data_IF_665213252932
#
_entry.id   IF_665213252932
#
_cell.length_a   1.000
_cell.length_b   1.000
_cell.length_c   1.000
_cell.angle_alpha   90.00
_cell.angle_beta   90.00
_cell.angle_gamma   90.00
#
_symmetry.space_group_name_H-M   'P 1'
#
loop_
_entity.id
_entity.type
_entity.pdbx_description
1 polymer ?
#
# COMPACT_ATOMS: atom_id res chain seq x y z
N UNK A 1 44.40 60.35 -26.91
CA UNK A 1 44.56 59.13 -26.67
C UNK A 1 42.83 58.67 -25.74
N UNK A 2 42.14 58.38 -26.23
CA UNK A 2 41.22 57.49 -25.14
C UNK A 2 41.42 56.14 -24.53
N UNK A 3 40.77 56.11 -23.43
CA UNK A 3 41.23 55.15 -22.28
C UNK A 3 40.22 53.91 -22.79
N UNK A 4 40.47 52.64 -22.70
CA UNK A 4 40.23 51.07 -22.94
C UNK A 4 39.30 50.61 -21.54
N UNK A 5 38.05 50.83 -21.79
CA UNK A 5 37.02 50.42 -20.85
C UNK A 5 36.93 48.90 -20.81
N UNK A 6 37.50 48.11 -19.34
CA UNK A 6 37.56 46.96 -18.51
C UNK A 6 35.80 46.19 -19.00
N UNK A 7 35.71 45.29 -19.53
CA UNK A 7 34.35 44.73 -19.21
C UNK A 7 34.27 43.87 -18.03
N UNK A 8 32.72 44.38 -17.62
CA UNK A 8 31.96 44.12 -16.27
C UNK A 8 31.77 42.86 -16.41
N UNK A 9 32.35 41.59 -15.07
CA UNK A 9 31.95 40.32 -15.16
C UNK A 9 30.45 40.01 -15.13
N UNK A 10 29.65 38.94 -16.30
CA UNK A 10 28.32 38.77 -16.37
C UNK A 10 28.35 38.08 -14.93
N UNK A 11 27.32 38.20 -13.94
CA UNK A 11 26.56 37.26 -12.73
C UNK A 11 26.21 36.23 -13.10
N UNK A 12 26.50 34.72 -13.07
CA UNK A 12 25.68 33.80 -13.79
C UNK A 12 24.70 33.66 -12.79
N UNK A 13 23.38 32.94 -13.17
CA UNK A 13 22.45 31.98 -12.21
C UNK A 13 22.96 31.77 -11.14
N UNK A 14 22.62 31.58 -9.98
CA UNK A 14 22.76 30.91 -8.84
C UNK A 14 21.72 30.08 -9.18
N UNK A 15 22.34 28.65 -8.85
CA UNK A 15 21.50 27.20 -9.11
C UNK A 15 21.07 27.07 -7.98
N UNK A 16 20.01 27.43 -7.01
CA UNK A 16 19.24 26.78 -6.02
C UNK A 16 19.61 25.40 -6.14
N UNK A 17 20.43 25.16 -4.97
CA UNK A 17 20.76 23.79 -4.86
C UNK A 17 20.06 23.14 -3.93
N UNK A 18 18.73 22.45 -4.49
CA UNK A 18 17.66 22.79 -3.55
C UNK A 18 17.96 21.68 -2.87
N UNK A 19 17.38 21.51 -1.37
CA UNK A 19 17.73 20.53 -0.52
C UNK A 19 17.03 19.18 -1.02
N UNK A 20 17.86 18.06 -0.82
CA UNK A 20 17.42 16.89 -1.01
C UNK A 20 16.10 16.72 0.19
N UNK A 21 14.74 16.41 -0.56
CA UNK A 21 14.15 16.15 0.17
C UNK A 21 14.17 15.02 1.06
N UNK A 22 13.34 15.44 2.68
CA UNK A 22 13.72 14.33 3.79
C UNK A 22 13.47 12.97 3.08
N UNK A 23 14.19 11.70 4.04
CA UNK A 23 13.52 10.56 3.31
C UNK A 23 12.04 10.29 3.78
N UNK A 24 11.13 9.52 2.88
CA UNK A 24 9.88 9.35 3.14
C UNK A 24 9.81 8.39 3.60
N UNK A 25 9.09 8.40 4.90
CA UNK A 25 8.62 7.38 5.83
C UNK A 25 7.49 6.33 4.47
N UNK A 26 8.14 5.16 4.52
CA UNK A 26 7.46 4.33 3.26
C UNK A 26 6.12 3.24 3.77
N UNK A 27 6.23 3.47 5.48
CA UNK A 27 5.37 3.09 5.78
C UNK A 27 3.92 3.63 5.73
N UNK A 28 3.87 4.92 6.42
CA UNK A 28 3.19 6.18 5.87
C UNK A 28 2.60 6.35 4.88
N UNK A 29 1.15 5.74 4.31
CA UNK A 29 0.42 6.51 3.23
C UNK A 29 -0.43 7.33 3.39
N UNK A 30 -0.49 7.99 2.28
CA UNK A 30 -1.55 8.61 2.13
C UNK A 30 -2.49 9.17 0.49
N UNK A 31 -3.84 10.11 0.67
CA UNK A 31 -4.41 9.39 -0.93
C UNK A 31 -3.61 10.62 -2.12
N UNK A 32 -2.89 10.74 -1.62
CA UNK A 32 -1.76 11.95 -2.72
C UNK A 32 -0.44 11.39 -2.55
N UNK A 33 -0.21 10.09 -2.02
CA UNK A 33 0.93 9.56 -1.91
C UNK A 33 1.18 8.27 -1.23
N UNK A 34 0.64 7.16 -2.53
CA UNK A 34 0.36 5.52 -2.42
C UNK A 34 0.78 4.98 -3.10
N UNK A 35 1.83 5.09 -4.20
CA UNK A 35 2.95 4.27 -4.79
C UNK A 35 3.94 3.63 -3.69
N UNK A 36 3.79 2.63 -3.43
CA UNK A 36 4.05 1.70 -2.24
C UNK A 36 5.13 0.56 -3.44
N UNK A 37 6.30 0.15 -3.14
CA UNK A 37 6.74 -0.72 -3.47
C UNK A 37 6.92 -2.19 -3.31
N UNK A 38 7.14 -2.00 -1.84
CA UNK A 38 7.43 -3.20 -0.76
C UNK A 38 5.80 -3.19 -0.15
N UNK A 39 4.99 -4.52 -0.51
CA UNK A 39 3.61 -4.46 0.17
C UNK A 39 3.99 -5.90 0.76
N UNK A 40 2.87 -6.32 2.00
CA UNK A 40 3.14 -7.34 2.91
C UNK A 40 1.28 -7.61 2.76
N UNK A 41 1.15 -8.90 3.32
CA UNK A 41 0.12 -10.02 3.33
C UNK A 41 -0.07 -10.95 4.28
N UNK A 42 -0.73 -11.07 5.62
CA UNK A 42 -1.04 -12.02 6.34
C UNK A 42 -2.05 -12.99 5.85
N UNK A 43 -1.23 -14.21 6.28
CA UNK A 43 -1.93 -15.90 5.46
C UNK A 43 -1.61 -16.85 6.01
N UNK A 44 -2.13 -17.71 5.82
CA UNK A 44 -2.26 -19.04 6.76
C UNK A 44 -1.20 -20.22 6.15
N UNK A 45 0.27 -20.62 7.55
CA UNK A 45 0.97 -21.57 6.94
C UNK A 45 0.15 -22.70 5.78
N UNK A 46 -1.00 -23.23 5.84
CA UNK A 46 -1.40 -23.77 4.48
C UNK A 46 -1.58 -22.93 3.38
N UNK A 47 -1.77 -21.81 3.52
CA UNK A 47 -1.26 -21.07 2.07
C UNK A 47 0.42 -20.67 1.99
N UNK A 48 1.07 -20.46 2.81
CA UNK A 48 2.34 -20.78 2.69
C UNK A 48 2.91 -21.59 1.98
N UNK A 49 2.35 -23.20 2.34
CA UNK A 49 3.04 -24.33 1.68
C UNK A 49 2.37 -24.62 0.26
N UNK A 50 1.15 -24.15 0.09
CA UNK A 50 0.57 -24.04 -1.28
C UNK A 50 1.54 -22.72 -2.52
N UNK A 51 1.74 -21.61 -1.78
CA UNK A 51 2.84 -20.72 -2.52
C UNK A 51 4.04 -21.16 -3.01
N UNK A 52 4.81 -22.17 -1.66
CA UNK A 52 5.79 -23.11 -1.95
C UNK A 52 5.69 -23.93 -3.37
N UNK A 53 5.18 -24.77 -3.09
CA UNK A 53 4.52 -25.95 -4.15
C UNK A 53 4.43 -25.23 -5.41
N UNK A 54 2.97 -24.14 -5.77
CA UNK A 54 2.80 -23.79 -6.74
C UNK A 54 3.87 -22.64 -7.50
N UNK A 55 4.54 -21.72 -6.92
CA UNK A 55 5.06 -20.72 -6.92
C UNK A 55 3.95 -19.14 -7.31
N UNK A 56 2.72 -19.39 -7.11
CA UNK A 56 2.05 -18.78 -8.38
C UNK A 56 1.59 -17.51 -6.77
N UNK A 57 2.01 -16.26 -6.56
CA UNK A 57 1.48 -15.87 -5.66
C UNK A 57 -0.26 -15.42 -5.52
N UNK A 58 -0.48 -15.40 -6.65
CA UNK A 58 -1.99 -14.66 -7.19
C UNK A 58 -3.00 -15.71 -7.58
N UNK A 59 -3.26 -16.56 -6.57
CA UNK A 59 -4.08 -17.61 -6.59
C UNK A 59 -5.84 -17.53 -6.41
N UNK A 60 -6.30 -15.92 -6.13
CA UNK A 60 -7.53 -16.25 -5.99
C UNK A 60 -8.63 -15.23 -6.86
N UNK A 61 -9.39 -16.21 -7.62
CA UNK A 61 -10.03 -15.69 -8.36
C UNK A 61 -11.43 -15.10 -7.97
N UNK A 62 -11.94 -13.70 -8.63
CA UNK A 62 -12.83 -12.87 -7.62
C UNK A 62 -14.17 -13.43 -8.22
N UNK A 63 -14.62 -14.78 -9.00
CA UNK A 63 -15.16 -15.24 -9.29
C UNK A 63 -16.25 -16.76 -8.19
N UNK A 64 -15.52 -16.78 -7.35
CA UNK A 64 -15.70 -18.08 -6.33
C UNK A 64 -16.18 -17.38 -5.33
N UNK A 65 -17.48 -17.36 -4.47
CA UNK A 65 -17.59 -16.69 -3.22
C UNK A 65 -18.47 -15.53 -3.06
N UNK A 66 -18.35 -15.02 -2.12
CA UNK A 66 -19.07 -13.33 -1.93
C UNK A 66 -18.15 -12.57 -2.65
N UNK A 67 -18.83 -11.42 -3.16
CA UNK A 67 -18.00 -10.46 -4.37
C UNK A 67 -17.24 -9.80 -3.25
N UNK A 68 -16.04 -9.57 -3.38
CA UNK A 68 -14.88 -8.49 -2.26
C UNK A 68 -15.96 -7.08 -2.63
N UNK A 69 -15.17 -6.02 -1.73
CA UNK A 69 -16.16 -4.61 -1.75
C UNK A 69 -15.34 -3.70 -2.40
N UNK A 70 -13.87 -5.00 -2.92
CA UNK A 70 -13.17 -3.88 -4.41
C UNK A 70 -14.22 -3.86 -5.66
N UNK A 71 -14.15 -5.35 -5.58
CA UNK A 71 -15.07 -5.93 -6.92
C UNK A 71 -16.52 -5.48 -7.12
N UNK A 72 -17.39 -5.20 -5.88
CA UNK A 72 -18.62 -4.53 -5.72
C UNK A 72 -18.79 -2.82 -5.91
N UNK A 73 -17.25 -2.28 -5.88
CA UNK A 73 -17.12 -1.07 -5.83
C UNK A 73 -16.88 -0.67 -7.51
N UNK A 74 -16.08 -1.88 -8.39
CA UNK A 74 -15.94 -1.71 -9.76
C UNK A 74 -17.02 -1.81 -10.13
N UNK A 75 -17.87 -2.62 -10.15
CA UNK A 75 -19.08 -3.22 -11.01
C UNK A 75 -20.11 -1.86 -10.83
N UNK A 76 -19.89 -0.92 -10.32
CA UNK A 76 -20.40 0.11 -9.96
C UNK A 76 -20.09 1.36 -11.25
N UNK A 77 -19.09 1.31 -11.40
CA UNK A 77 -18.26 1.67 -12.01
C UNK A 77 -18.07 1.58 -13.67
N UNK A 78 -18.15 0.11 -14.07
CA UNK A 78 -17.46 -0.42 -15.36
C UNK A 78 -18.34 0.23 -16.70
N UNK A 79 -19.24 0.91 -16.14
CA UNK A 79 -20.35 1.31 -17.14
C UNK A 79 -19.77 3.06 -18.20
N UNK A 80 -18.92 3.37 -16.69
CA UNK A 80 -18.55 4.97 -16.65
C UNK A 80 -17.23 5.06 -17.04
N UNK A 81 -16.40 3.80 -16.57
CA UNK A 81 -15.26 3.98 -16.50
C UNK A 81 -14.47 2.88 -16.92
N UNK A 82 -13.78 3.19 -18.28
CA UNK A 82 -13.04 2.07 -19.31
C UNK A 82 -12.25 1.14 -18.25
N UNK A 83 -11.34 1.56 -17.36
CA UNK A 83 -10.34 1.23 -16.35
C UNK A 83 -10.81 0.33 -15.41
N UNK A 84 -11.74 0.50 -15.09
CA UNK A 84 -12.79 -0.06 -14.13
C UNK A 84 -13.55 -1.57 -14.82
N UNK A 85 -13.67 -1.68 -15.65
CA UNK A 85 -13.93 -2.91 -16.89
C UNK A 85 -12.16 -3.53 -16.66
N UNK A 86 -11.44 -2.92 -17.09
CA UNK A 86 -10.24 -3.68 -17.19
C UNK A 86 -9.78 -4.11 -16.05
N UNK A 87 -9.42 -3.44 -15.15
CA UNK A 87 -9.16 -3.87 -13.38
C UNK A 87 -10.31 -5.31 -12.88
N UNK A 88 -11.60 -5.15 -13.09
CA UNK A 88 -12.20 -6.16 -13.27
C UNK A 88 -12.12 -7.43 -13.78
N UNK A 89 -12.00 -7.15 -15.35
CA UNK A 89 -12.43 -8.71 -16.14
C UNK A 89 -11.19 -8.45 -17.36
N UNK A 90 -10.22 -8.16 -17.19
CA UNK A 90 -9.04 -8.24 -17.99
C UNK A 90 -8.46 -9.60 -17.10
N UNK A 91 -7.60 -10.83 -18.02
CA UNK A 91 -7.48 -11.77 -17.90
C UNK A 91 -6.15 -11.81 -16.52
N UNK A 92 -5.16 -10.48 -16.92
CA UNK A 92 -4.12 -10.41 -16.37
C UNK A 92 -4.76 -9.62 -14.77
N UNK A 93 -5.72 -9.64 -14.71
CA UNK A 93 -6.23 -8.72 -13.12
C UNK A 93 -7.46 -8.99 -12.05
N UNK A 94 -7.85 -10.22 -13.26
CA UNK A 94 -8.62 -11.39 -12.57
C UNK A 94 -8.20 -11.87 -11.11
N UNK A 95 -7.42 -12.33 -10.94
CA UNK A 95 -6.19 -12.95 -9.97
C UNK A 95 -6.25 -11.97 -9.22
N UNK A 96 -6.05 -11.78 -7.68
CA UNK A 96 -5.61 -10.72 -6.59
C UNK A 96 -5.47 -11.38 -5.45
N UNK A 97 -4.82 -10.61 -4.56
CA UNK A 97 -3.79 -10.50 -3.10
C UNK A 97 -4.04 -9.53 -2.48
N UNK A 98 -4.71 -9.15 -1.32
CA UNK A 98 -4.92 -8.11 -0.95
C UNK A 98 -3.64 -7.54 -0.11
N UNK A 99 -2.64 -6.55 0.56
CA UNK A 99 -1.97 -6.14 1.10
C UNK A 99 -1.82 -5.04 1.68
N UNK A 100 -0.57 -4.55 2.59
CA UNK A 100 -0.52 -3.45 2.98
C UNK A 100 0.92 -2.82 2.91
N UNK A 101 0.82 -1.72 3.76
CA UNK A 101 2.63 -1.55 3.40
C UNK A 101 3.31 -1.70 4.74
N UNK A 102 2.57 -2.37 5.38
CA UNK A 102 3.09 -2.44 6.55
C UNK A 102 2.12 -3.55 7.64
N UNK A 103 3.21 -4.55 8.09
CA UNK A 103 2.44 -5.49 8.97
C UNK A 103 1.31 -5.36 10.13
N UNK A 104 2.41 -4.65 10.63
CA UNK A 104 0.52 -4.00 11.76
C UNK A 104 -0.43 -3.41 11.48
N UNK A 105 -0.65 -3.05 10.50
CA UNK A 105 -1.26 -2.28 9.81
C UNK A 105 -3.12 -3.07 10.06
N UNK A 106 -2.25 -4.63 9.51
CA UNK A 106 -4.05 -5.61 9.74
C UNK A 106 -3.50 -6.75 10.70
N UNK A 107 -2.55 -6.65 11.31
CA UNK A 107 -2.31 -7.75 12.17
C UNK A 107 -3.60 -8.30 13.18
N UNK A 108 -4.50 -7.55 13.27
CA UNK A 108 -5.85 -7.98 13.91
C UNK A 108 -6.52 -8.31 13.50
N UNK A 109 -6.79 -7.61 11.58
CA UNK A 109 -7.52 -7.69 11.32
C UNK A 109 -8.73 -6.90 11.44
N UNK A 110 -10.15 -6.92 10.49
CA UNK A 110 -11.96 -6.29 10.47
C UNK A 110 -12.40 -6.82 11.12
N UNK A 111 -13.34 -6.73 12.84
CA UNK A 111 -13.63 -7.11 12.84
C UNK A 111 -13.58 -8.44 13.94
N UNK A 112 -13.57 -9.69 14.23
CA UNK A 112 -13.56 -10.76 14.35
C UNK A 112 -12.52 -11.83 13.80
N UNK A 113 -12.63 -11.37 12.59
CA UNK A 113 -11.55 -11.84 11.31
C UNK A 113 -10.37 -11.32 11.35
N UNK A 114 -9.48 -12.84 11.23
CA UNK A 114 -8.10 -12.54 11.15
C UNK A 114 -7.14 -13.06 10.17
N UNK A 115 -6.74 -12.84 9.73
CA UNK A 115 -6.07 -13.35 8.59
C UNK A 115 -4.98 -14.10 7.91
N UNK A 116 -4.36 -14.90 9.42
CA UNK A 116 -3.34 -15.67 9.75
C UNK A 116 -2.12 -14.83 10.57
N UNK A 117 -1.12 -15.81 10.64
CA UNK A 117 0.10 -15.81 11.46
C UNK A 117 1.51 -15.86 10.81
N UNK A 118 1.51 -16.53 9.16
CA UNK A 118 2.34 -16.40 8.29
C UNK A 118 2.32 -15.23 7.55
N UNK A 119 3.54 -14.56 6.94
CA UNK A 119 3.53 -13.10 6.64
C UNK A 119 4.24 -13.69 4.87
N UNK A 120 3.71 -13.09 3.87
CA UNK A 120 4.37 -12.88 2.52
C UNK A 120 5.14 -11.22 2.22
N UNK A 121 6.27 -10.91 1.72
CA UNK A 121 6.41 -9.62 1.18
C UNK A 121 6.47 -9.94 0.03
N UNK A 122 6.00 -8.88 -0.43
CA UNK A 122 5.95 -8.73 -1.93
C UNK A 122 6.99 -7.53 -2.50
N UNK A 123 7.45 -7.63 -3.43
CA UNK A 123 8.09 -6.38 -4.40
C UNK A 123 8.00 -6.32 -5.38
N UNK A 124 6.81 -4.82 -6.19
CA UNK A 124 6.54 -4.61 -7.23
C UNK A 124 7.77 -3.99 -7.98
N UNK A 125 7.42 -4.33 -9.00
CA UNK A 125 8.73 -4.05 -10.58
C UNK A 125 8.88 -2.55 -10.57
N UNK A 126 9.22 -2.07 -10.43
CA UNK A 126 10.34 -0.25 -10.73
C UNK A 126 9.71 0.53 -11.01
N UNK A 127 9.01 -0.54 -12.74
CA UNK A 127 8.26 0.42 -13.86
C UNK A 127 6.85 0.04 -13.21
N UNK A 128 6.55 -0.14 -12.43
CA UNK A 128 4.95 -0.36 -12.06
C UNK A 128 4.21 0.85 -11.88
N UNK A 129 2.94 0.35 -12.34
CA UNK A 129 2.08 1.90 -11.72
C UNK A 129 1.10 1.31 -10.74
N UNK A 130 0.74 2.52 -9.81
CA UNK A 130 -0.27 2.00 -8.92
C UNK A 130 -1.76 2.31 -9.00
N UNK A 131 -2.55 2.23 -9.20
CA UNK A 131 -3.58 3.08 -8.91
C UNK A 131 -4.42 3.14 -7.83
N UNK A 132 -4.87 4.46 -7.27
CA UNK A 132 -5.44 4.85 -6.42
C UNK A 132 -6.76 4.64 -6.89
N UNK A 133 -7.94 4.13 -6.10
CA UNK A 133 -9.17 3.73 -6.34
C UNK A 133 -10.12 4.24 -5.09
N UNK A 134 -10.82 5.24 -5.65
CA UNK A 134 -11.60 5.94 -4.25
C UNK A 134 -13.14 6.27 -4.88
N UNK A 135 -14.36 5.18 -5.04
CA UNK A 135 -15.05 4.85 -5.57
C UNK A 135 -16.34 5.90 -5.56
N UNK A 136 -16.36 7.14 -4.19
CA UNK A 136 -16.99 8.07 -4.09
C UNK A 136 -16.19 9.28 -4.52
N UNK A 137 -15.26 9.28 -4.88
CA UNK A 137 -14.61 10.90 -5.65
C UNK A 137 -14.86 11.42 -6.34
N UNK A 138 -15.15 12.26 -7.17
CA UNK A 138 -14.91 12.93 -8.42
C UNK A 138 -14.66 12.18 -9.31
N UNK A 139 -13.58 11.91 -9.18
CA UNK A 139 -12.47 11.22 -9.90
C UNK A 139 -11.93 9.95 -9.39
N UNK A 140 -12.81 8.79 -9.70
CA UNK A 140 -12.52 7.56 -8.96
C UNK A 140 -11.17 6.90 -9.02
N UNK A 141 -10.16 7.35 -9.83
CA UNK A 141 -8.99 6.38 -10.62
C UNK A 141 -8.22 7.69 -10.48
N UNK A 142 -7.01 7.19 -9.70
CA UNK A 142 -5.73 8.08 -9.99
C UNK A 142 -4.26 7.42 -9.91
N UNK A 143 -3.55 7.58 -11.25
CA UNK A 143 -2.32 6.62 -11.98
C UNK A 143 -1.04 7.19 -10.73
N UNK A 144 -0.23 6.66 -10.02
CA UNK A 144 1.16 6.69 -9.72
C UNK A 144 2.14 5.50 -10.24
N UNK A 145 3.57 6.50 -11.08
CA UNK A 145 4.50 5.44 -10.76
C UNK A 145 5.27 5.07 -9.51
N UNK A 146 6.57 4.47 -9.23
CA UNK A 146 6.89 4.44 -8.27
C UNK A 146 7.96 5.35 -7.99
N UNK A 147 7.91 6.41 -8.22
CA UNK A 147 8.85 7.69 -7.91
C UNK A 147 7.38 8.43 -7.02
N UNK A 148 5.85 8.08 -6.94
CA UNK A 148 5.17 8.58 -6.52
C UNK A 148 4.74 10.01 -7.31
N UNK A 149 4.86 10.02 -8.70
CA UNK A 149 4.33 10.91 -10.03
C UNK A 149 3.25 10.61 -10.40
N UNK A 150 1.95 11.45 -10.72
CA UNK A 150 0.82 11.06 -11.03
C UNK A 150 1.54 10.72 -12.75
N UNK A 151 0.48 9.72 -13.24
CA UNK A 151 0.57 9.78 -14.56
C UNK A 151 -0.85 9.62 -14.96
N UNK A 152 -0.57 10.16 -16.36
CA UNK A 152 -2.00 10.13 -17.05
C UNK A 152 -2.77 8.57 -17.11
N UNK A 153 -3.87 8.50 -16.73
CA UNK A 153 -4.80 7.38 -16.67
C UNK A 153 -4.61 6.60 -18.13
N UNK A 154 -4.72 7.71 -19.33
CA UNK A 154 -4.74 6.82 -20.79
C UNK A 154 -2.78 5.81 -20.66
N UNK A 155 -2.28 6.28 -20.27
CA UNK A 155 -0.92 5.30 -19.89
C UNK A 155 -1.35 4.00 -19.38
N UNK A 156 -2.20 4.24 -18.43
CA UNK A 156 -2.47 2.61 -17.50
C UNK A 156 -3.44 2.21 -18.83
N UNK A 157 -4.64 2.58 -19.43
CA UNK A 157 -5.46 2.46 -20.51
C UNK A 157 -4.67 1.44 -21.69
N UNK A 158 -3.48 2.37 -22.12
CA UNK A 158 -2.81 1.74 -23.22
C UNK A 158 -2.11 0.80 -23.29
N UNK A 159 -1.39 0.61 -21.65
CA UNK A 159 -0.90 -0.55 -21.14
C UNK A 159 -1.52 -1.58 -19.58
N UNK A 160 -1.90 -1.53 -19.30
CA UNK A 160 -2.49 -2.33 -18.73
C UNK A 160 -1.77 -3.34 -17.99
N UNK A 161 -0.73 -4.10 -18.54
CA UNK A 161 0.20 -4.95 -18.04
C UNK A 161 0.90 -4.17 -17.15
N UNK A 162 1.28 -2.81 -17.02
CA UNK A 162 1.94 -2.04 -15.84
C UNK A 162 1.28 -1.81 -14.71
N UNK A 163 -0.22 -2.12 -14.49
CA UNK A 163 -0.87 -1.92 -13.68
C UNK A 163 -0.25 -3.36 -12.48
N UNK A 164 0.87 -2.80 -11.11
CA UNK A 164 1.10 -4.17 -10.48
C UNK A 164 -0.03 -4.21 -9.44
N UNK A 165 -0.45 -2.85 -8.76
CA UNK A 165 -1.15 -3.15 -7.88
C UNK A 165 -2.90 -1.83 -7.54
N UNK A 166 -3.97 -1.47 -6.82
CA UNK A 166 -5.03 -0.66 -7.05
C UNK A 166 -4.67 -0.60 -4.89
N UNK A 167 -4.27 0.41 -4.92
CA UNK A 167 -4.57 1.80 -3.64
C UNK A 167 -6.17 1.71 -3.27
N UNK A 168 -7.52 0.84 -3.14
CA UNK A 168 -8.14 1.12 -2.71
C UNK A 168 -8.52 1.53 -1.10
N UNK A 169 -9.45 2.45 -1.39
CA UNK A 169 -10.06 3.46 -0.27
C UNK A 169 -11.62 3.06 -0.38
N UNK A 170 -12.03 2.69 1.33
CA UNK A 170 -13.54 3.25 1.20
C UNK A 170 -13.59 4.01 2.54
N UNK A 171 -14.15 5.33 2.30
CA UNK A 171 -13.91 6.10 3.46
C UNK A 171 -15.38 6.89 3.20
N UNK A 172 -16.31 6.27 2.12
CA UNK A 172 -17.54 6.96 2.27
C UNK A 172 -18.39 6.69 3.22
N UNK A 173 -19.64 7.96 2.93
CA UNK A 173 -20.42 7.58 4.53
C UNK A 173 -21.12 6.71 4.80
N UNK A 174 -21.79 5.50 3.56
CA UNK A 174 -22.01 4.39 3.74
C UNK A 174 -21.45 3.21 4.29
N UNK A 175 -19.87 3.55 4.34
CA UNK A 175 -18.90 2.56 4.77
C UNK A 175 -19.16 2.40 6.19
N UNK A 176 -19.18 1.45 6.94
CA UNK A 176 -19.44 0.91 8.46
C UNK A 176 -18.04 1.13 9.01
N UNK A 177 -16.98 1.06 8.34
CA UNK A 177 -15.37 1.21 8.93
C UNK A 177 -14.91 1.67 7.76
N UNK A 178 -14.22 3.05 7.79
CA UNK A 178 -13.09 2.69 6.92
C UNK A 178 -11.86 2.32 6.68
N UNK A 179 -11.66 2.37 5.84
CA UNK A 179 -10.33 1.05 5.44
C UNK A 179 -10.03 1.59 4.01
N UNK A 180 -8.43 0.89 3.94
CA UNK A 180 -7.60 1.02 2.39
C UNK A 180 -6.90 -0.09 2.51
N UNK A 181 -6.19 -0.33 1.45
CA UNK A 181 -5.92 -1.83 1.19
C UNK A 181 -5.33 -1.73 -0.38
N UNK A 182 -4.34 -2.23 -0.56
CA UNK A 182 -3.64 -2.61 -1.68
C UNK A 182 -4.16 -4.01 -2.43
N UNK A 183 -4.88 -3.90 -3.45
CA UNK A 183 -5.34 -5.00 -4.51
C UNK A 183 -4.07 -5.47 -5.17
N UNK A 184 -3.10 -6.35 -5.17
CA UNK A 184 -2.00 -7.14 -5.84
C UNK A 184 -2.76 -7.32 -7.32
N UNK A 185 -2.91 -7.14 -8.44
CA UNK A 185 -3.69 -7.68 -9.35
C UNK A 185 -2.49 -7.85 -10.64
N UNK A 186 -1.48 -8.10 -10.48
CA UNK A 186 -0.90 -8.54 -11.93
C UNK A 186 0.56 -8.95 -11.35
N UNK A 187 0.78 -10.40 -11.67
CA UNK A 187 2.03 -11.15 -11.37
C UNK A 187 3.04 -10.52 -12.15
N UNK A 188 3.12 -10.32 -13.21
CA UNK A 188 4.39 -9.78 -13.84
C UNK A 188 4.80 -8.37 -13.61
N UNK A 189 3.99 -7.99 -12.66
CA UNK A 189 4.35 -6.46 -12.26
C UNK A 189 5.17 -6.62 -10.69
N UNK A 190 5.43 -8.00 -10.12
CA UNK A 190 5.69 -8.46 -9.05
C UNK A 190 7.11 -8.97 -9.43
N UNK A 191 8.47 -8.19 -8.91
CA UNK A 191 9.56 -8.31 -9.13
C UNK A 191 10.27 -9.34 -8.07
N UNK A 192 9.40 -9.21 -7.00
CA UNK A 192 10.14 -10.53 -6.27
C UNK A 192 8.88 -10.45 -4.93
N UNK A 193 8.66 -11.70 -4.55
CA UNK A 193 7.97 -12.08 -3.15
C UNK A 193 8.96 -13.05 -2.36
N UNK A 194 8.36 -13.06 -1.15
CA UNK A 194 9.53 -13.62 0.15
C UNK A 194 8.59 -13.90 0.98
N UNK A 195 8.38 -14.94 2.09
CA UNK A 195 8.35 -15.94 3.03
C UNK A 195 9.56 -16.55 4.33
N UNK A 196 9.34 -16.05 5.16
CA UNK A 196 10.40 -16.73 6.33
C UNK A 196 11.57 -15.91 6.14
N UNK A 197 11.88 -15.02 5.56
CA UNK A 197 13.26 -14.03 5.38
C UNK A 197 13.77 -13.31 6.25
N UNK A 198 15.10 -13.41 6.18
CA UNK A 198 15.63 -12.44 7.43
C UNK A 198 15.12 -10.32 7.45
N UNK A 199 14.47 -10.44 6.00
CA UNK A 199 14.06 -9.19 5.83
C UNK A 199 12.82 -9.14 6.33
N UNK A 200 11.90 -9.93 6.47
CA UNK A 200 11.07 -9.93 7.22
C UNK A 200 11.08 -10.06 8.74
N UNK A 201 11.68 -10.67 9.44
CA UNK A 201 11.90 -10.49 10.31
C UNK A 201 12.66 -9.54 10.82
N UNK A 202 13.31 -8.86 10.39
CA UNK A 202 14.51 -7.66 10.23
C UNK A 202 13.19 -6.37 10.37
N UNK A 203 12.19 -6.49 9.41
CA UNK A 203 11.14 -5.64 9.36
C UNK A 203 10.22 -5.88 10.41
N UNK A 204 10.00 -6.65 10.92
CA UNK A 204 8.73 -7.14 12.27
C UNK A 204 9.58 -6.52 13.75
N UNK A 205 11.05 -6.64 13.71
CA UNK A 205 11.49 -6.14 14.71
C UNK A 205 11.80 -4.54 14.90
N UNK A 206 11.50 -3.96 13.48
CA UNK A 206 11.56 -2.92 13.56
C UNK A 206 10.49 -2.28 14.13
N UNK A 207 8.98 -2.78 13.57
CA UNK A 207 7.99 -2.44 13.75
C UNK A 207 7.11 -2.52 15.21
N UNK A 208 8.21 -3.74 15.97
CA UNK A 208 7.74 -4.21 17.10
C UNK A 208 8.42 -3.08 17.84
N UNK A 209 10.12 -2.43 17.79
CA UNK A 209 10.49 -1.50 18.22
C UNK A 209 9.70 -0.17 18.38
N UNK A 210 9.08 0.37 17.03
CA UNK A 210 8.82 1.45 16.86
C UNK A 210 6.68 1.29 17.78
N UNK A 211 6.43 0.11 18.47
CA UNK A 211 5.17 0.14 19.09
C UNK A 211 5.87 0.48 20.51
N UNK A 212 6.91 -0.65 20.82
CA UNK A 212 7.40 -0.30 21.87
C UNK A 212 7.81 0.98 22.43
N UNK A 213 8.11 1.99 21.53
CA UNK A 213 8.71 3.54 21.39
C UNK A 213 7.30 4.10 21.80
N UNK A 214 6.06 3.91 21.11
CA UNK A 214 5.08 4.88 21.01
C UNK A 214 4.70 4.35 22.20
N UNK A 215 4.67 2.98 23.16
CA UNK A 215 3.84 2.55 24.59
C UNK A 215 4.31 3.61 25.21
N UNK A 216 5.70 3.61 25.14
CA UNK A 216 6.21 4.41 25.98
C UNK A 216 6.53 6.11 26.04
N UNK A 217 6.64 6.67 24.79
CA UNK A 217 6.74 7.83 24.86
C UNK A 217 5.28 8.36 24.34
N UNK A 218 5.05 9.20 23.19
CA UNK A 218 4.27 10.83 22.94
C UNK A 218 2.64 10.53 23.17
N UNK A 219 2.41 8.87 22.92
CA UNK A 219 1.47 7.99 22.48
C UNK A 219 0.64 7.42 23.63
N UNK A 220 1.71 7.19 25.12
CA UNK A 220 1.40 6.86 26.02
C UNK A 220 0.22 8.23 26.93
N UNK A 221 0.80 9.31 26.84
CA UNK A 221 0.16 10.45 27.51
C UNK A 221 -1.39 11.04 26.44
N UNK A 222 -1.15 10.62 25.88
CA UNK A 222 -2.70 11.17 24.84
C UNK A 222 -3.51 11.78 25.22
N UNK A 223 -4.72 12.32 25.49
CA UNK A 223 -5.61 12.85 25.84
C UNK A 223 -6.88 12.20 25.70
N UNK A 224 -7.66 11.59 26.08
CA UNK A 224 -8.71 10.53 25.57
C UNK A 224 -9.37 10.91 24.34
N UNK A 225 -9.54 12.06 23.99
CA UNK A 225 -10.00 12.93 22.83
C UNK A 225 -9.53 12.24 21.59
N UNK A 226 -7.80 12.83 21.62
CA UNK A 226 -7.37 12.62 20.84
C UNK A 226 -6.89 11.15 20.62
N UNK A 227 -6.98 10.43 21.50
CA UNK A 227 -7.08 8.46 21.21
C UNK A 227 -8.45 8.17 20.62
N UNK A 228 -9.01 9.05 20.93
CA UNK A 228 -10.15 8.32 19.70
C UNK A 228 -10.27 8.88 18.17
N UNK A 229 -9.66 9.84 18.05
CA UNK A 229 -9.38 10.33 16.83
C UNK A 229 -9.18 9.74 15.58
N UNK A 230 -10.47 9.83 14.65
CA UNK A 230 -10.43 9.13 13.52
C UNK A 230 -9.09 9.39 12.67
N UNK A 231 -8.48 7.99 12.38
CA UNK A 231 -7.48 7.91 11.19
C UNK A 231 -7.86 8.22 10.13
N UNK A 232 -8.82 7.94 9.58
CA UNK A 232 -9.42 9.00 7.89
C UNK A 232 -8.96 10.41 7.27
N UNK A 233 -9.08 10.98 8.87
CA UNK A 233 -8.52 12.62 8.17
C UNK A 233 -7.19 13.07 8.19
N UNK A 234 -6.80 11.96 8.86
CA UNK A 234 -5.00 11.82 8.26
C UNK A 234 -4.14 11.14 6.84
N UNK A 235 -5.69 10.75 6.60
CA UNK A 235 -5.41 9.76 4.80
C UNK A 235 -5.63 10.71 3.85
N UNK A 236 -6.05 11.58 3.94
CA UNK A 236 -6.03 12.24 2.76
C UNK A 236 -4.89 13.17 2.05
N UNK A 237 -4.02 13.54 3.04
CA UNK A 237 -3.03 14.44 2.82
C UNK A 237 -1.68 14.56 3.39
N UNK A 238 -0.60 14.30 3.76
CA UNK A 238 0.62 14.51 4.34
C UNK A 238 0.36 15.92 5.14
N UNK A 239 0.29 15.90 6.47
CA UNK A 239 0.66 17.35 7.08
C UNK A 239 1.85 17.59 7.17
N UNK A 240 2.50 19.36 7.29
CA UNK A 240 3.60 19.54 6.82
C UNK A 240 4.42 19.13 7.96
N UNK A 241 3.79 18.67 9.24
CA UNK A 241 4.54 19.18 10.50
C UNK A 241 3.85 17.54 10.89
N UNK A 242 4.24 16.33 10.76
CA UNK A 242 2.92 15.19 11.66
C UNK A 242 3.22 15.02 12.71
N UNK A 243 2.31 15.44 13.55
CA UNK A 243 2.40 14.81 15.05
C UNK A 243 2.66 12.88 15.24
N UNK A 244 3.26 12.38 15.94
CA UNK A 244 3.62 11.24 16.21
C UNK A 244 1.90 10.37 15.88
N UNK A 245 1.18 10.55 16.46
CA UNK A 245 -0.76 10.35 16.11
C UNK A 245 -0.84 10.49 14.42
N UNK A 246 -0.58 11.40 14.19
CA UNK A 246 -0.92 11.31 12.64
C UNK A 246 0.15 10.54 11.95
N UNK A 247 1.65 10.28 12.19
CA UNK A 247 2.23 8.96 11.83
C UNK A 247 1.80 7.57 11.97
N UNK A 248 0.80 7.44 13.45
CA UNK A 248 0.75 5.98 13.66
C UNK A 248 -1.03 6.33 12.69
N UNK A 249 -1.49 6.65 12.72
CA UNK A 249 -2.90 6.97 11.70
C UNK A 249 -2.47 6.39 10.30
N UNK A 250 -1.58 7.77 9.64
CA UNK A 250 -0.98 7.08 8.53
C UNK A 250 -0.62 5.76 8.07
N UNK A 251 -0.38 4.86 8.84
CA UNK A 251 0.28 3.67 9.08
C UNK A 251 -1.22 2.38 9.00
N UNK A 252 -2.06 2.86 9.51
CA UNK A 252 -2.83 2.22 9.68
C UNK A 252 -4.17 2.05 8.55
N UNK A 253 -4.30 0.84 8.34
CA UNK A 253 -5.56 0.07 7.29
C UNK A 253 -7.13 0.39 7.80
N UNK A 254 -7.49 0.35 8.60
CA UNK A 254 -8.32 0.29 9.13
C UNK A 254 -8.86 1.64 10.42
N UNK A 255 -9.93 2.39 10.14
CA UNK A 255 -10.10 3.03 11.00
C UNK A 255 -11.05 3.18 12.29
N UNK A 256 -10.54 1.86 13.21
CA UNK A 256 -11.40 1.28 13.95
C UNK A 256 -10.81 0.68 15.60
N UNK A 257 -11.66 0.91 16.17
CA UNK A 257 -11.13 0.78 18.11
C UNK A 257 -10.37 0.54 18.27
N UNK A 258 -9.84 -1.04 17.42
CA UNK A 258 -8.57 -2.04 17.75
C UNK A 258 -7.18 -1.46 17.26
N UNK A 259 -7.25 -0.43 16.51
CA UNK A 259 -6.04 0.29 16.19
C UNK A 259 -5.77 1.80 17.09
N UNK A 260 -7.00 2.17 18.10
CA UNK A 260 -6.58 3.33 18.37
C UNK A 260 -5.33 3.38 19.31
N UNK A 261 -4.56 3.93 19.73
CA UNK A 261 -2.78 4.07 20.17
C UNK A 261 -3.37 3.98 21.86
N UNK A 262 -4.01 3.26 21.99
CA UNK A 262 -4.13 3.01 23.87
C UNK A 262 -2.64 1.64 23.83
N UNK A 263 -2.29 2.05 25.71
CA UNK A 263 -1.27 0.91 25.89
C UNK A 263 -1.86 -0.45 25.39
N UNK A 264 -3.23 -0.51 26.36
CA UNK A 264 -3.38 -2.29 25.65
C UNK A 264 -3.80 -2.58 24.23
N UNK A 265 -4.49 -1.79 23.33
CA UNK A 265 -4.01 -2.23 21.71
C UNK A 265 -2.70 -1.88 20.92
N UNK A 266 -2.10 -1.22 21.21
CA UNK A 266 -0.25 -1.31 21.29
C UNK A 266 0.21 -2.84 21.44
N UNK A 267 -0.20 -3.38 22.90
CA UNK A 267 -0.01 -4.32 23.31
C UNK A 267 -0.20 -5.61 22.87
N UNK A 268 -1.37 -5.18 22.05
CA UNK A 268 -2.79 -6.56 21.67
C UNK A 268 -1.90 -6.64 19.77
N UNK A 269 -1.25 -5.67 19.28
CA UNK A 269 -1.17 -5.31 18.11
C UNK A 269 0.40 -6.16 18.16
N UNK A 270 1.67 -5.98 18.89
CA UNK A 270 3.12 -5.98 19.24
C UNK A 270 2.93 -7.79 19.81
N UNK A 271 1.41 -8.23 20.56
CA UNK A 271 1.80 -9.49 20.59
C UNK A 271 1.03 -10.28 19.45
N UNK A 272 0.30 -9.73 18.51
CA UNK A 272 0.06 -10.35 17.49
C UNK A 272 1.14 -10.65 16.15
N UNK A 273 2.20 -9.53 16.20
CA UNK A 273 3.07 -9.09 15.38
C UNK A 273 4.26 -10.44 15.84
N UNK A 274 4.64 -10.91 17.46
CA UNK A 274 5.35 -11.76 18.10
C UNK A 274 4.60 -13.37 17.43
N UNK A 275 3.68 -13.33 17.35
CA UNK A 275 2.97 -14.33 16.99
C UNK A 275 2.91 -14.94 15.30
N UNK A 276 4.20 -14.30 14.66
CA UNK A 276 4.17 -14.32 13.16
C UNK A 276 5.01 -15.78 13.27
N UNK A 277 4.56 -16.90 12.46
CA UNK A 277 5.03 -18.19 12.40
C UNK A 277 5.91 -17.97 11.33
N UNK A 278 7.53 -18.29 11.43
CA UNK A 278 8.28 -18.13 10.61
C UNK A 278 8.41 -20.11 10.01
N UNK A 279 7.94 -20.50 10.16
CA UNK A 279 8.40 -21.89 9.82
C UNK A 279 8.21 -22.04 8.37
N UNK A 280 9.21 -23.24 7.92
CA UNK A 280 9.94 -23.27 6.84
C UNK A 280 10.92 -22.80 6.35
N UNK A 281 11.45 -23.41 5.16
CA UNK A 281 13.37 -22.63 5.08
C UNK A 281 12.81 -21.29 4.20
N UNK A 282 13.58 -20.21 4.34
CA UNK A 282 13.54 -18.75 3.48
C UNK A 282 12.99 -18.74 2.08
N UNK A 283 12.51 -18.56 1.56
CA UNK A 283 11.79 -18.44 0.16
C UNK A 283 12.03 -16.98 -0.58
N UNK A 284 12.46 -16.42 -1.74
CA UNK A 284 12.34 -15.61 -2.29
C UNK A 284 12.28 -15.78 -3.60
N UNK A 285 11.17 -15.68 -4.39
CA UNK A 285 11.00 -16.22 -5.66
C UNK A 285 10.83 -15.28 -6.70
N UNK A 286 10.89 -14.74 -8.02
CA UNK A 286 10.60 -14.18 -8.75
C UNK A 286 9.89 -14.47 -9.90
N UNK A 287 8.86 -14.10 -10.39
CA UNK A 287 7.75 -14.44 -11.24
C UNK A 287 8.31 -14.30 -12.64
N UNK A 288 7.93 -15.20 -13.21
CA UNK A 288 8.58 -15.64 -14.82
C UNK A 288 6.88 -15.24 -15.44
N UNK A 289 5.72 -15.03 -15.07
CA UNK A 289 4.40 -14.84 -15.28
C UNK A 289 4.42 -13.46 -16.71
N UNK A 290 3.95 -13.78 -17.90
CA UNK A 290 3.42 -12.41 -18.82
C UNK A 290 2.79 -12.70 -18.56
N UNK A 291 2.19 -11.44 -18.39
CA UNK A 291 0.64 -10.75 -18.77
C UNK A 291 -0.22 -10.68 -20.53
N UNK A 292 -1.04 -11.25 -19.97
CA UNK A 292 -1.83 -12.04 -21.30
C UNK A 292 -2.10 -10.46 -22.46
N UNK A 293 -1.84 -11.01 -23.48
CA UNK A 293 -2.39 -10.01 -24.38
C UNK A 293 -4.18 -9.44 -23.73
N UNK A 294 -4.43 -9.00 -24.44
CA UNK A 294 -6.56 -8.05 -24.58
C UNK A 294 -6.55 -9.53 -25.36
N UNK A 295 -8.03 -9.94 -24.82
CA UNK A 295 -8.57 -10.87 -25.56
C UNK A 295 -9.68 -10.30 -26.73
N UNK A 296 -9.20 -9.94 -27.73
CA UNK A 296 -10.17 -9.63 -28.71
C UNK A 296 -11.64 -9.78 -28.76
N UNK A 297 -12.40 -9.18 -27.74
CA UNK A 297 -13.81 -10.13 -27.26
C UNK A 297 -14.65 -9.73 -28.99
N UNK A 298 -15.58 -11.11 -29.65
CA UNK A 298 -15.79 -11.06 -30.87
C UNK A 298 -17.18 -10.12 -30.84
#
# INVERSE_FOLDING_TARGET
MPAAQRPEPLAGPVHDLGSSPAPRDDAAVHHDDFARRVLYTWTTPAQIDALRRSRRLLVADGGVGERSPYLRALDRLVEAHPLAAILRDHPGHRRRRYAWTSPLATTLGLGERRYGDALVRIDLAGDALVIGFRPHAAEPFVAQDMSGRTVDLAVALADPGRIGAVYHVRDGPDDPIAFREYVVCNESQVAAWSVATPEIRAHLDAELALLESLRRGDLAHLPPAAVRSPAVGVWATAPREPTPLDRWHARLAFDNERYRPTPVNLAAVAAALRGYDPAGEPLVHRPDVTFPAPQNSP
#
